data_IF_919960374787
#
_entry.id   IF_919960374787
#
_cell.length_a   1.000
_cell.length_b   1.000
_cell.length_c   1.000
_cell.angle_alpha   90.00
_cell.angle_beta   90.00
_cell.angle_gamma   90.00
#
_symmetry.space_group_name_H-M   'P 1'
#
loop_
_entity.id
_entity.type
_entity.pdbx_description
1 polymer ?
#
# COMPACT_ATOMS: atom_id res chain seq x y z
N UNK A 1 19.01 -0.46 5.17
CA UNK A 1 17.85 -0.02 6.06
C UNK A 1 17.00 -0.71 6.39
N UNK A 2 16.41 -1.06 6.97
CA UNK A 2 14.66 -2.19 7.24
C UNK A 2 13.95 -1.22 6.83
N UNK A 3 12.76 -1.33 6.13
CA UNK A 3 11.47 -0.73 6.59
C UNK A 3 10.88 -0.26 7.71
N UNK A 4 10.46 0.41 7.94
CA UNK A 4 9.43 0.25 9.61
C UNK A 4 8.44 -0.32 9.22
N UNK A 5 8.16 -1.08 10.58
CA UNK A 5 7.06 -2.04 10.64
C UNK A 5 5.91 -1.04 10.69
N UNK A 6 5.63 -0.16 10.78
CA UNK A 6 4.23 0.71 10.33
C UNK A 6 4.25 0.67 8.83
N UNK A 7 5.06 0.85 8.06
CA UNK A 7 5.26 0.92 6.50
C UNK A 7 3.51 -0.06 6.56
N UNK A 8 2.78 0.36 5.42
CA UNK A 8 1.91 0.43 4.58
C UNK A 8 1.58 -0.37 3.22
N UNK A 9 1.58 -1.28 2.58
CA UNK A 9 0.82 -1.46 1.43
C UNK A 9 -0.10 -1.67 0.90
N UNK A 10 -0.70 -0.74 0.09
CA UNK A 10 -2.56 -0.68 0.24
C UNK A 10 -2.37 -1.25 -1.86
N UNK A 11 -3.39 -1.98 -1.60
CA UNK A 11 -3.57 -2.46 -3.07
C UNK A 11 -5.29 -2.30 -3.01
N UNK A 12 -4.94 -1.33 -4.92
CA UNK A 12 -6.60 -1.47 -5.21
C UNK A 12 -7.32 -1.76 -5.61
N UNK A 13 -8.31 -1.61 -6.45
CA UNK A 13 -9.22 -2.49 -7.39
C UNK A 13 -8.12 -3.14 -8.85
N UNK A 14 -7.52 -2.40 -9.16
CA UNK A 14 -6.73 -2.84 -10.69
C UNK A 14 -5.19 -3.45 -10.01
N UNK A 15 -5.33 -3.58 -8.55
CA UNK A 15 -4.38 -4.11 -8.44
C UNK A 15 -2.62 -2.69 -8.41
N UNK A 16 -2.95 -1.49 -8.83
CA UNK A 16 -1.99 -0.88 -8.35
C UNK A 16 -1.30 -0.23 -6.77
N UNK A 17 -0.46 -0.09 -6.37
CA UNK A 17 0.27 -0.07 -5.36
C UNK A 17 0.62 1.16 -5.12
N UNK A 18 0.10 1.63 -3.86
CA UNK A 18 0.31 2.32 -3.00
C UNK A 18 1.62 1.86 -1.61
N UNK A 19 2.55 2.88 -1.59
CA UNK A 19 3.33 2.39 -0.30
C UNK A 19 3.36 3.79 1.08
N UNK A 20 3.36 3.56 1.78
CA UNK A 20 2.80 4.35 3.04
C UNK A 20 4.11 4.03 4.07
N UNK A 21 4.57 5.38 4.43
CA UNK A 21 6.02 5.64 5.65
C UNK A 21 5.23 4.91 6.97
N UNK A 22 4.51 5.14 7.16
CA UNK A 22 3.53 4.74 8.86
C UNK A 22 2.18 4.92 8.35
N UNK A 23 1.13 4.40 9.91
CA UNK A 23 0.12 3.95 9.62
C UNK A 23 -0.89 5.33 9.49
N UNK A 24 -0.17 6.17 9.56
CA UNK A 24 -1.03 7.74 10.02
C UNK A 24 -0.83 8.61 8.64
N UNK A 25 0.23 8.50 7.81
CA UNK A 25 0.57 8.82 6.16
C UNK A 25 -0.79 8.17 5.63
N UNK A 26 -1.03 6.72 5.79
CA UNK A 26 -1.79 5.84 5.26
C UNK A 26 -3.20 7.10 5.55
N UNK A 27 -3.67 6.89 6.65
CA UNK A 27 -4.90 7.55 7.21
C UNK A 27 -5.20 8.93 6.42
N UNK A 28 -3.81 9.32 6.11
CA UNK A 28 -4.01 11.10 5.86
C UNK A 28 -4.20 11.00 4.85
N UNK A 29 -3.76 10.33 3.64
CA UNK A 29 -3.58 10.31 2.26
C UNK A 29 -5.05 9.79 1.54
N UNK A 30 -5.50 8.42 2.58
CA UNK A 30 -6.66 8.08 1.53
C UNK A 30 -7.98 8.39 2.06
N UNK A 31 -8.70 8.29 0.91
CA UNK A 31 -9.88 9.05 0.81
C UNK A 31 -10.81 8.07 1.70
N UNK A 32 -11.66 8.58 2.79
CA UNK A 32 -12.95 7.82 3.62
C UNK A 32 -13.95 7.31 1.72
N UNK A 33 -14.54 8.33 1.22
CA UNK A 33 -15.12 7.92 -0.43
C UNK A 33 -14.29 6.20 -0.74
N UNK A 34 -13.33 6.76 -1.66
CA UNK A 34 -13.05 5.47 -2.28
C UNK A 34 -12.47 4.33 -1.19
N UNK A 35 -12.40 4.32 0.39
CA UNK A 35 -12.30 3.21 1.41
C UNK A 35 -14.32 2.77 1.23
N UNK A 36 -15.04 3.29 1.50
CA UNK A 36 -15.98 3.12 1.21
C UNK A 36 -17.29 2.83 0.22
N UNK A 37 -16.17 2.72 -0.67
CA UNK A 37 -16.94 2.26 -2.73
C UNK A 37 -15.93 1.45 -2.77
N UNK A 38 -14.84 0.69 -1.90
CA UNK A 38 -14.11 -0.63 -2.03
C UNK A 38 -13.03 -0.57 -2.75
N UNK A 39 -12.39 0.39 -3.06
CA UNK A 39 -11.74 1.06 -3.79
C UNK A 39 -10.07 -0.38 -3.82
N UNK A 40 -9.72 0.31 -2.20
CA UNK A 40 -8.84 -0.32 -1.85
C UNK A 40 -9.31 -2.12 -1.45
N UNK A 41 -8.67 -2.77 -1.55
CA UNK A 41 -8.86 -4.50 -1.97
C UNK A 41 -7.95 -4.96 -0.98
N UNK A 42 -6.94 -4.20 -0.67
CA UNK A 42 -6.04 -5.16 0.30
C UNK A 42 -5.05 -4.12 1.19
N UNK A 43 -4.75 -4.65 2.08
CA UNK A 43 -3.76 -3.33 2.79
C UNK A 43 -2.25 -4.89 3.74
N UNK A 44 -1.61 -4.48 3.76
CA UNK A 44 -0.75 -4.99 4.65
C UNK A 44 0.61 -4.48 4.89
N UNK A 45 1.26 -4.99 6.12
CA UNK A 45 2.32 -4.98 6.52
C UNK A 45 3.34 -5.48 6.04
N UNK A 46 4.86 -4.49 5.91
CA UNK A 46 6.14 -5.50 4.68
C UNK A 46 6.27 -7.07 5.33
N UNK A 47 5.93 -7.49 6.29
CA UNK A 47 6.17 -8.99 6.98
C UNK A 47 5.11 -9.63 6.37
N UNK A 48 4.12 -9.07 6.10
CA UNK A 48 2.74 -10.15 5.45
C UNK A 48 1.48 -9.61 6.36
N UNK A 49 1.68 -8.94 7.69
CA UNK A 49 0.66 -8.94 8.49
C UNK A 49 -0.97 -8.34 7.69
N UNK A 50 -2.36 -8.55 7.48
CA UNK A 50 -3.34 -8.13 6.95
C UNK A 50 -3.81 -7.32 7.77
N UNK A 51 -4.07 -5.70 6.43
CA UNK A 51 -4.59 -4.67 7.45
C UNK A 51 -6.05 -4.22 6.88
N UNK A 52 -6.89 -3.78 7.95
CA UNK A 52 -7.73 -3.54 7.66
C UNK A 52 -8.29 -2.41 7.34
N UNK A 53 -8.91 -1.43 6.32
CA UNK A 53 -9.18 -0.41 6.21
C UNK A 53 -10.65 0.19 6.21
N UNK A 54 -10.89 1.01 6.75
CA UNK A 54 -12.29 1.21 6.97
C UNK A 54 -12.83 2.97 7.12
N UNK A 55 -14.05 3.04 6.83
CA UNK A 55 -14.54 4.32 7.16
C UNK A 55 -15.77 4.20 7.91
N UNK A 56 -15.33 4.29 9.49
CA UNK A 56 -16.64 4.00 10.24
C UNK A 56 -18.13 5.15 9.70
N UNK A 57 -16.98 6.18 9.32
CA UNK A 57 -17.85 7.59 9.56
C UNK A 57 -18.68 7.87 7.83
N UNK A 58 -18.34 6.87 7.57
CA UNK A 58 -18.81 6.98 5.70
C UNK A 58 -17.85 8.06 4.74
N UNK A 59 -18.72 8.61 4.07
CA UNK A 59 -17.41 9.15 2.77
C UNK A 59 -16.99 10.70 3.35
N UNK A 60 -17.30 11.07 4.38
CA UNK A 60 -16.83 12.36 5.19
C UNK A 60 -15.62 12.05 6.65
N UNK A 61 -15.90 10.54 7.28
CA UNK A 61 -15.24 10.46 8.25
C UNK A 61 -13.98 10.59 7.83
N UNK A 62 -12.95 10.71 9.12
CA UNK A 62 -11.64 9.53 9.19
C UNK A 62 -11.37 8.20 8.43
N UNK A 63 -10.06 8.34 7.67
CA UNK A 63 -9.69 6.43 7.76
C UNK A 63 -9.08 6.34 8.57
N UNK A 64 -9.33 4.80 9.36
CA UNK A 64 -9.06 4.18 9.99
C UNK A 64 -8.31 2.77 9.62
N UNK A 65 -7.38 2.49 9.39
CA UNK A 65 -5.94 1.63 9.25
C UNK A 65 -6.10 0.94 10.35
N UNK A 66 -6.17 -0.39 10.44
CA UNK A 66 -6.22 -1.55 12.29
C UNK A 66 -5.86 -2.97 11.85
N UNK A 67 -4.57 -3.16 12.45
CA UNK A 67 -3.43 -4.51 12.40
C UNK A 67 -4.63 -5.51 12.47
N UNK A 68 -4.88 -6.58 11.98
CA UNK A 68 -5.58 -8.04 12.11
C UNK A 68 -4.62 -8.65 12.84
N UNK A 69 -4.96 -10.15 13.00
CA UNK A 69 -4.16 -11.07 13.38
C UNK A 69 -3.66 -12.10 12.20
N UNK A 70 -4.49 -11.50 11.23
CA UNK A 70 -4.28 -12.18 9.98
C UNK A 70 -2.73 -11.81 9.54
N UNK A 71 -2.08 -13.08 8.95
CA UNK A 71 -0.77 -13.20 8.50
C UNK A 71 -0.85 -13.71 7.07
N UNK A 72 -0.64 -13.32 5.53
CA UNK A 72 -0.84 -13.47 4.59
C UNK A 72 0.60 -13.17 3.42
N UNK A 73 1.94 -13.51 4.00
CA UNK A 73 2.65 -13.23 3.14
C UNK A 73 2.68 -13.73 1.60
N UNK A 74 1.98 -14.88 1.42
CA UNK A 74 2.22 -15.66 0.12
C UNK A 74 1.02 -14.54 -0.39
N UNK A 75 -0.33 -14.16 -0.43
CA UNK A 75 -0.98 -13.09 -0.79
C UNK A 75 -0.39 -11.78 -1.14
N UNK A 76 0.19 -11.23 -0.34
CA UNK A 76 1.29 -10.41 -0.15
C UNK A 76 2.15 -10.47 -1.61
N UNK A 77 2.88 -11.32 -1.79
CA UNK A 77 3.93 -11.73 -2.61
C UNK A 77 3.59 -11.73 -4.23
N UNK A 78 2.03 -12.51 -4.41
CA UNK A 78 1.51 -13.15 -5.47
C UNK A 78 0.68 -10.84 -6.34
N UNK A 79 0.17 -10.16 -4.76
CA UNK A 79 -0.19 -8.83 -5.36
C UNK A 79 1.30 -8.25 -6.51
N UNK A 80 1.97 -8.05 -5.03
CA UNK A 80 3.72 -7.04 -5.59
C UNK A 80 3.63 -7.83 -7.07
N UNK A 81 3.90 -9.01 -7.12
CA UNK A 81 4.09 -9.55 -8.34
C UNK A 81 3.13 -9.49 -9.48
N UNK A 82 2.10 -9.09 -9.29
CA UNK A 82 0.84 -8.80 -10.39
C UNK A 82 1.18 -7.34 -10.42
N UNK A 83 1.68 -6.56 -9.42
CA UNK A 83 1.77 -5.15 -10.29
C UNK A 83 2.77 -5.04 -10.60
N UNK A 84 4.31 -5.36 -10.63
CA UNK A 84 4.95 -5.21 -11.07
C UNK A 84 5.22 -5.98 -12.78
N UNK A 85 4.09 -6.65 -13.27
CA UNK A 85 3.98 -7.57 -14.04
C UNK A 85 3.29 -6.47 -14.96
N UNK A 86 2.29 -5.82 -14.63
CA UNK A 86 1.31 -4.16 -14.98
C UNK A 86 2.31 -2.73 -15.49
N UNK A 87 2.85 -2.91 -14.62
CA UNK A 87 4.07 -1.06 -14.67
C UNK A 87 5.34 -1.78 -14.98
N UNK A 88 5.56 -3.28 -15.62
CA UNK A 88 6.58 -3.33 -16.62
C UNK A 88 7.85 -2.80 -15.90
N UNK A 89 7.86 -2.96 -14.29
CA UNK A 89 8.93 -2.90 -13.60
C UNK A 89 10.26 -3.81 -13.32
N UNK A 90 10.70 -4.14 -14.16
CA UNK A 90 12.20 -4.83 -14.57
C UNK A 90 11.74 -6.41 -14.18
N UNK A 91 12.40 -7.05 -14.77
CA UNK A 91 11.86 -8.93 -15.26
C UNK A 91 12.29 -9.23 -13.79
N UNK A 92 13.04 -8.76 -12.82
CA UNK A 92 13.36 -9.79 -11.67
C UNK A 92 11.85 -9.66 -10.72
N UNK A 93 11.78 -11.17 -10.07
CA UNK A 93 11.11 -11.00 -9.33
C UNK A 93 11.67 -10.25 -7.72
N UNK A 94 11.13 -9.42 -7.34
CA UNK A 94 11.26 -8.53 -6.07
C UNK A 94 10.56 -8.70 -4.85
N UNK A 95 10.97 -9.24 -3.63
CA UNK A 95 9.98 -9.60 -2.87
C UNK A 95 9.32 -8.34 -2.42
N UNK A 96 8.57 -8.33 -1.49
CA UNK A 96 7.67 -7.00 -1.23
C UNK A 96 8.43 -5.95 -0.59
N UNK A 97 9.23 -6.34 0.65
CA UNK A 97 10.18 -5.23 0.82
C UNK A 97 11.14 -4.48 0.14
N UNK A 98 11.66 -5.22 -0.72
CA UNK A 98 12.41 -4.03 -2.03
C UNK A 98 11.50 -3.35 -2.84
N UNK A 99 10.21 -3.69 -2.76
CA UNK A 99 9.43 -3.29 -4.20
C UNK A 99 8.67 -1.56 -3.16
N UNK A 100 8.25 -1.79 -1.72
CA UNK A 100 8.24 -0.77 -1.09
C UNK A 100 9.23 0.31 -0.76
N UNK A 101 10.63 -0.36 -0.65
CA UNK A 101 11.56 0.50 -0.68
C UNK A 101 12.06 1.42 -2.01
N UNK A 102 11.76 0.68 -3.05
CA UNK A 102 11.86 1.28 -4.07
C UNK A 102 10.80 2.08 -4.11
N UNK A 103 9.46 2.34 -4.45
CA UNK A 103 8.70 3.36 -4.08
C UNK A 103 8.51 4.17 -3.47
N UNK A 104 8.62 4.02 -2.16
CA UNK A 104 9.22 5.68 -1.07
C UNK A 104 10.30 6.37 -1.34
N UNK A 105 11.23 5.76 -1.74
CA UNK A 105 12.35 6.69 -2.54
C UNK A 105 11.87 7.01 -4.14
N UNK A 106 10.82 6.79 -4.65
CA UNK A 106 10.98 7.27 -6.20
C UNK A 106 9.66 8.47 -5.23
N UNK A 107 8.59 8.55 -4.67
CA UNK A 107 8.03 9.22 -4.26
C UNK A 107 8.66 10.42 -3.26
N UNK A 108 9.52 10.40 -2.73
CA UNK A 108 10.60 11.11 -2.01
C UNK A 108 11.39 12.17 -3.21
N UNK A 109 11.57 11.54 -4.34
CA UNK A 109 12.29 12.51 -5.61
C UNK A 109 11.02 13.56 -5.93
N UNK A 110 11.60 14.84 -5.67
CA UNK A 110 10.42 15.96 -6.27
C UNK A 110 10.49 15.31 -7.71
N UNK A 111 8.97 15.57 -7.51
CA UNK A 111 8.18 15.25 -8.89
C UNK A 111 8.77 16.58 -9.92
N UNK A 112 9.80 16.35 -10.75
CA UNK A 112 10.35 16.84 -11.61
C UNK A 112 9.20 17.88 -12.49
N UNK A 113 8.28 19.26 -11.79
CA UNK A 113 7.36 19.27 -12.94
C UNK A 113 7.67 19.31 -14.32
N UNK A 114 6.97 18.77 -15.36
CA UNK A 114 7.06 18.85 -16.67
C UNK A 114 7.10 20.69 -17.19
N UNK A 115 7.90 20.91 -17.62
CA UNK A 115 8.10 22.77 -17.80
C UNK A 115 6.43 22.58 -18.80
#
# INVERSE_FOLDING_TARGET
MDLSPDTVLVFDRDEDLLVFESFEHATNYLEAVDVSEGEYTAAYTPDGRVLTLAAPEGWRGPVVLTTTDGVDPTGLEQRVARYRQLHQVGRTPCAPVPTARFLIGRDDRPRRSPR
#
